data_IF_353664105356
#
_entry.id   IF_353664105356
#
_cell.length_a   1.000
_cell.length_b   1.000
_cell.length_c   1.000
_cell.angle_alpha   90.00
_cell.angle_beta   90.00
_cell.angle_gamma   90.00
#
_symmetry.space_group_name_H-M   'P 1'
#
loop_
_entity.id
_entity.type
_entity.pdbx_description
1 polymer ?
#
# COMPACT_ATOMS: atom_id res chain seq x y z
N UNK A 1 -15.69 25.05 -33.96
CA UNK A 1 -16.30 24.22 -32.91
C UNK A 1 -15.80 22.32 -32.60
N UNK A 2 -15.41 22.00 -31.93
CA UNK A 2 -15.22 20.74 -31.52
C UNK A 2 -16.96 20.02 -31.04
N UNK A 3 -16.94 18.67 -31.73
CA UNK A 3 -17.64 18.10 -31.66
C UNK A 3 -18.00 17.78 -29.96
N UNK A 4 -19.32 17.40 -29.67
CA UNK A 4 -19.71 16.93 -28.74
C UNK A 4 -19.24 15.49 -27.76
N UNK A 5 -18.17 14.85 -29.16
CA UNK A 5 -17.49 13.43 -28.90
C UNK A 5 -15.94 14.00 -28.45
N UNK A 6 -15.98 15.12 -29.27
CA UNK A 6 -14.37 15.38 -28.50
C UNK A 6 -14.05 16.30 -27.50
N UNK A 7 -15.37 16.57 -27.16
CA UNK A 7 -15.07 17.03 -25.67
C UNK A 7 -15.74 16.38 -24.37
N UNK A 8 -16.46 14.78 -24.72
CA UNK A 8 -16.17 13.79 -24.01
C UNK A 8 -14.58 12.89 -23.75
N UNK A 9 -14.23 13.15 -25.15
CA UNK A 9 -12.97 12.38 -24.85
C UNK A 9 -11.63 12.91 -24.13
N UNK A 10 -11.95 14.64 -24.57
CA UNK A 10 -10.92 14.97 -23.52
C UNK A 10 -11.00 15.27 -22.58
N UNK A 11 -12.35 15.22 -21.72
CA UNK A 11 -12.39 15.05 -20.24
C UNK A 11 -12.30 13.30 -19.92
N UNK A 12 -12.62 12.55 -20.90
CA UNK A 12 -12.07 11.25 -20.09
C UNK A 12 -10.30 11.05 -20.09
N UNK A 13 -9.42 11.54 -20.92
CA UNK A 13 -7.65 12.07 -20.43
C UNK A 13 -7.75 12.66 -19.16
N UNK A 14 -8.55 13.88 -19.10
CA UNK A 14 -8.40 14.66 -17.64
C UNK A 14 -8.52 13.91 -16.63
N UNK A 15 -9.68 12.81 -16.75
CA UNK A 15 -10.40 12.01 -15.52
C UNK A 15 -9.03 10.86 -15.23
N UNK A 16 -8.41 10.31 -16.46
CA UNK A 16 -7.84 8.98 -16.35
C UNK A 16 -6.23 9.90 -16.00
N UNK A 17 -5.86 11.05 -15.86
CA UNK A 17 -4.85 11.69 -15.58
C UNK A 17 -4.61 12.12 -14.11
N UNK A 18 -6.17 12.55 -13.75
CA UNK A 18 -6.31 12.73 -12.14
C UNK A 18 -6.07 11.53 -11.81
N UNK A 19 -6.63 10.40 -12.04
CA UNK A 19 -7.02 9.26 -11.01
C UNK A 19 -5.49 8.91 -11.19
N UNK A 20 -4.68 8.69 -12.22
CA UNK A 20 -2.91 8.56 -12.27
C UNK A 20 -2.39 9.29 -11.21
N UNK A 21 -2.78 10.69 -11.28
CA UNK A 21 -1.91 11.95 -10.01
C UNK A 21 -2.11 11.26 -9.02
N UNK A 22 -3.43 10.74 -8.62
CA UNK A 22 -4.27 10.24 -6.85
C UNK A 22 -3.45 8.96 -6.62
N UNK A 23 -3.01 8.03 -7.83
CA UNK A 23 -2.52 7.04 -7.23
C UNK A 23 -0.71 7.55 -6.85
N UNK A 24 -0.18 8.15 -7.41
CA UNK A 24 1.13 8.78 -7.21
C UNK A 24 1.21 9.71 -5.50
N UNK A 25 0.67 10.13 -5.48
CA UNK A 25 0.13 11.24 -4.15
C UNK A 25 -0.19 10.13 -3.06
N UNK A 26 -1.06 9.44 -3.40
CA UNK A 26 -0.80 7.67 -2.07
C UNK A 26 0.42 7.02 -1.95
N UNK A 27 1.14 6.67 -3.29
CA UNK A 27 2.33 6.20 -3.33
C UNK A 27 3.67 7.42 -2.35
N UNK A 28 3.67 8.69 -2.93
CA UNK A 28 4.24 9.40 -1.83
C UNK A 28 3.97 9.28 -0.47
N UNK A 29 3.00 9.54 0.40
CA UNK A 29 2.14 9.05 2.00
C UNK A 29 3.10 7.70 2.31
N UNK A 30 2.65 6.64 1.58
CA UNK A 30 2.56 5.53 1.85
C UNK A 30 4.46 5.63 1.98
N UNK A 31 5.45 5.66 1.14
CA UNK A 31 6.89 5.56 0.95
C UNK A 31 7.27 6.66 2.00
N UNK A 32 6.49 7.47 2.44
CA UNK A 32 7.00 8.52 3.81
C UNK A 32 6.73 7.90 4.79
N UNK A 33 5.47 7.15 5.53
CA UNK A 33 4.83 6.77 6.77
C UNK A 33 5.79 5.46 6.93
N UNK A 34 6.12 4.69 5.53
CA UNK A 34 6.83 3.30 6.05
C UNK A 34 8.62 3.71 6.30
N UNK A 35 9.39 4.82 5.85
CA UNK A 35 10.38 5.37 5.93
C UNK A 35 10.42 5.62 7.66
N UNK A 36 9.23 6.12 7.95
CA UNK A 36 9.12 6.73 9.60
C UNK A 36 9.29 5.63 10.10
N UNK A 37 7.95 4.25 10.15
CA UNK A 37 8.54 3.18 10.44
C UNK A 37 9.39 2.53 10.99
N UNK A 38 10.03 2.45 9.69
CA UNK A 38 11.51 1.97 9.12
C UNK A 38 12.45 2.50 9.80
N UNK A 39 12.30 3.47 9.82
CA UNK A 39 13.51 4.03 10.47
C UNK A 39 13.89 3.97 12.54
N UNK A 40 12.38 3.74 12.87
CA UNK A 40 11.96 2.96 14.23
C UNK A 40 13.08 2.02 15.29
N UNK A 41 13.57 2.52 16.40
CA UNK A 41 14.52 1.41 16.52
C UNK A 41 14.37 -0.09 16.86
N UNK A 42 12.90 0.13 17.68
CA UNK A 42 12.12 -0.86 17.64
C UNK A 42 10.50 -0.95 17.21
N UNK A 43 9.94 -1.47 16.72
CA UNK A 43 9.04 -1.50 16.10
C UNK A 43 7.44 -2.42 16.48
N UNK A 44 6.37 -1.34 16.92
CA UNK A 44 5.27 -2.56 17.56
C UNK A 44 4.46 -3.37 16.56
N UNK A 45 3.51 -4.05 16.82
CA UNK A 45 2.62 -4.78 16.16
C UNK A 45 2.20 -4.23 15.51
N UNK A 46 1.64 -2.77 15.62
CA UNK A 46 0.36 -2.22 14.71
C UNK A 46 1.96 -1.22 13.24
N UNK A 47 3.18 -1.17 13.52
CA UNK A 47 3.92 -1.19 13.10
C UNK A 47 4.28 -1.93 11.66
N UNK A 48 4.26 -3.17 12.33
CA UNK A 48 4.66 -4.56 11.53
C UNK A 48 2.91 -4.44 10.36
N UNK A 49 1.42 -4.53 11.26
CA UNK A 49 1.04 -4.39 10.29
C UNK A 49 0.32 -3.62 9.40
N UNK A 50 1.07 -2.26 9.77
CA UNK A 50 0.62 -0.50 8.70
C UNK A 50 1.95 -1.35 7.28
N UNK A 51 3.43 -1.57 8.20
CA UNK A 51 4.05 -2.51 6.27
C UNK A 51 3.59 -3.14 5.49
N UNK A 52 3.10 -4.56 5.99
CA UNK A 52 2.32 -5.58 5.42
C UNK A 52 1.17 -4.42 4.47
N UNK A 53 0.38 -3.76 5.37
CA UNK A 53 -0.96 -2.71 4.56
C UNK A 53 -0.35 -2.03 3.66
N UNK A 54 0.80 -1.77 3.82
CA UNK A 54 1.75 -0.57 2.90
C UNK A 54 2.15 -1.39 1.40
N UNK A 55 2.68 -2.86 2.03
CA UNK A 55 3.05 -3.69 0.78
C UNK A 55 1.88 -3.62 0.00
N UNK A 56 0.97 -4.30 0.08
CA UNK A 56 -0.41 -4.77 -0.58
C UNK A 56 -1.00 -3.65 -1.54
N UNK A 57 -1.06 -2.08 -0.61
CA UNK A 57 -1.07 -1.18 -1.54
C UNK A 57 -0.25 -0.60 -2.57
N UNK A 58 1.00 -0.90 -2.18
CA UNK A 58 1.85 0.00 -3.22
C UNK A 58 2.26 -1.23 -4.11
N UNK A 59 1.75 -2.35 -4.02
CA UNK A 59 1.34 -3.51 -5.05
C UNK A 59 0.26 -3.60 -6.00
N UNK A 60 -1.33 -3.14 -5.44
CA UNK A 60 -1.90 -2.88 -5.95
C UNK A 60 -1.95 -1.80 -6.87
N UNK A 61 -1.51 -0.43 -6.56
CA UNK A 61 -1.15 0.99 -7.09
C UNK A 61 -0.29 0.46 -8.53
N UNK A 62 0.79 -0.43 -8.51
CA UNK A 62 1.59 -0.84 -9.18
C UNK A 62 1.12 -1.37 -10.51
N UNK A 63 -0.16 -2.33 -10.17
CA UNK A 63 -0.64 -2.97 -10.94
C UNK A 63 -2.06 -1.99 -11.86
N UNK A 64 -2.70 -1.07 -11.23
CA UNK A 64 -3.26 0.00 -11.49
C UNK A 64 -2.36 0.94 -12.38
N UNK A 65 -1.20 0.73 -12.33
CA UNK A 65 -0.47 2.33 -13.01
C UNK A 65 -0.06 1.82 -14.38
N UNK A 66 0.12 0.31 -14.52
CA UNK A 66 0.85 -1.18 -15.12
C UNK A 66 2.15 -0.77 -15.12
N UNK A 67 2.92 -0.59 -13.55
CA UNK A 67 4.14 -0.40 -13.67
C UNK A 67 4.71 -1.67 -12.82
N UNK A 68 5.76 -1.87 -13.51
CA UNK A 68 6.31 -3.66 -13.25
C UNK A 68 6.87 -3.30 -11.14
N UNK A 69 6.23 -4.16 -10.60
CA UNK A 69 5.92 -4.14 -9.08
C UNK A 69 7.23 -5.37 -8.72
N UNK A 70 8.52 -4.96 -8.37
CA UNK A 70 9.46 -6.10 -7.79
C UNK A 70 9.33 -5.80 -6.17
N UNK A 71 8.95 -7.18 -5.48
CA UNK A 71 8.63 -7.31 -3.78
C UNK A 71 10.44 -7.54 -3.53
N UNK A 72 10.47 -6.41 -2.38
CA UNK A 72 11.24 -6.53 -1.74
C UNK A 72 11.24 -7.82 -0.86
N UNK A 73 12.77 -8.40 -0.43
CA UNK A 73 13.16 -9.46 0.32
C UNK A 73 12.58 -9.11 1.73
N UNK A 74 12.55 -7.90 2.17
CA UNK A 74 12.01 -7.72 3.91
C UNK A 74 10.77 -7.81 3.90
N UNK A 75 10.04 -8.06 3.03
CA UNK A 75 8.46 -8.25 3.95
C UNK A 75 8.27 -9.62 3.80
N UNK A 76 9.07 -10.78 3.57
CA UNK A 76 8.77 -12.14 3.35
C UNK A 76 8.90 -12.32 4.56
N UNK A 77 10.44 -12.18 5.49
CA UNK A 77 10.74 -11.47 6.48
C UNK A 77 9.83 -11.24 7.59
N UNK A 78 8.83 -9.95 7.22
CA UNK A 78 8.18 -9.06 8.32
C UNK A 78 6.65 -10.27 8.22
N UNK A 79 6.61 -10.67 7.27
CA UNK A 79 5.18 -11.88 7.47
C UNK A 79 5.30 -13.19 8.48
N UNK A 80 6.43 -13.74 8.21
CA UNK A 80 7.33 -14.60 9.32
C UNK A 80 7.02 -14.08 10.61
N UNK A 81 7.99 -13.02 10.82
CA UNK A 81 8.09 -12.11 12.06
C UNK A 81 6.39 -12.04 12.44
N UNK A 82 5.49 -11.31 12.17
CA UNK A 82 4.13 -11.39 12.17
C UNK A 82 3.86 -12.78 12.50
N UNK A 83 3.84 -14.06 12.18
CA UNK A 83 3.34 -15.12 12.16
C UNK A 83 4.15 -15.74 13.42
N UNK A 84 5.20 -15.22 13.79
CA UNK A 84 5.75 -16.15 15.03
C UNK A 84 5.52 -14.99 16.31
N UNK A 85 4.69 -13.52 15.69
CA UNK A 85 4.02 -13.10 17.05
C UNK A 85 2.86 -13.48 17.15
N UNK A 86 1.78 -14.10 15.89
CA UNK A 86 0.68 -14.35 16.57
C UNK A 86 0.26 -15.45 17.16
N UNK A 87 1.53 -16.66 17.10
CA UNK A 87 1.95 -17.63 17.38
C UNK A 87 1.78 -17.65 19.06
N UNK A 88 3.05 -16.31 19.49
CA UNK A 88 2.70 -15.83 21.11
C UNK A 88 1.66 -16.10 21.64
N UNK A 89 1.03 -15.35 21.24
CA UNK A 89 -0.73 -15.35 21.64
C UNK A 89 -1.69 -16.20 22.19
N UNK A 90 -1.28 -16.65 23.37
CA UNK A 90 -2.36 -18.16 23.65
C UNK A 90 -3.81 -17.63 23.27
N UNK A 91 -4.47 -18.48 23.09
CA UNK A 91 -5.83 -17.88 22.07
C UNK A 91 -6.43 -17.80 24.47
N UNK A 92 -7.15 -16.61 23.96
CA UNK A 92 -7.85 -16.02 25.02
C UNK A 92 -9.01 -17.06 25.57
N UNK A 93 -8.25 -17.64 26.06
CA UNK A 93 -9.55 -18.63 27.15
C UNK A 93 -10.93 -18.09 27.12
N UNK A 94 -11.92 -18.46 26.37
CA UNK A 94 -13.04 -18.26 26.89
C UNK A 94 -13.48 -17.95 28.13
N UNK A 95 -13.97 -17.26 28.36
CA UNK A 95 -14.21 -17.31 29.98
C UNK A 95 -15.98 -17.57 29.86
N UNK A 96 -16.02 -18.56 30.41
CA UNK A 96 -17.55 -18.79 30.68
C UNK A 96 -18.69 -19.58 29.57
#
# INVERSE_FOLDING_TARGET
MPTKQSEIYDRSIELAGFIEHKYLLMLEDIVAQEAEILSKPVKTQKDLLLLIGFKAIKKHIAEELGIDYHEDEYVDDLLDEIEALTNIVEPVESEA
#
